data_IF_561371687810
#
_entry.id   IF_561371687810
#
_cell.length_a   1.000
_cell.length_b   1.000
_cell.length_c   1.000
_cell.angle_alpha   90.00
_cell.angle_beta   90.00
_cell.angle_gamma   90.00
#
_symmetry.space_group_name_H-M   'P 1'
#
loop_
_entity.id
_entity.type
_entity.pdbx_description
1 polymer ?
#
# COMPACT_ATOMS: atom_id res chain seq x y z
N UNK A 1 -3.08 1.04 -9.14
CA UNK A 1 -2.00 0.35 -8.88
C UNK A 1 -1.70 0.16 -7.78
N UNK A 2 -1.11 -0.94 -6.98
CA UNK A 2 -0.55 -1.02 -5.52
C UNK A 2 0.58 -0.77 -5.42
N UNK A 3 1.14 0.03 -4.57
CA UNK A 3 2.66 0.12 -4.12
C UNK A 3 3.12 0.14 -3.07
N UNK A 4 4.28 -0.30 -2.81
CA UNK A 4 4.55 -0.63 -1.31
C UNK A 4 5.32 0.27 -0.79
N UNK A 5 5.27 1.76 -0.03
CA UNK A 5 5.92 2.79 -0.11
C UNK A 5 6.42 3.41 1.15
N UNK A 6 7.92 3.47 1.06
CA UNK A 6 9.21 3.54 2.44
C UNK A 6 9.08 4.98 2.59
N UNK A 7 8.76 5.57 3.99
CA UNK A 7 9.44 6.97 4.22
C UNK A 7 9.36 7.29 5.42
N UNK A 8 10.27 7.78 5.71
CA UNK A 8 10.48 8.49 7.32
C UNK A 8 11.20 7.18 8.22
N UNK A 9 11.46 5.86 8.03
CA UNK A 9 11.58 4.48 8.52
C UNK A 9 10.40 3.76 8.66
N UNK A 10 9.46 3.93 8.17
CA UNK A 10 8.25 3.56 7.87
C UNK A 10 7.58 3.27 6.94
N UNK A 11 6.75 2.48 6.72
CA UNK A 11 6.17 1.90 4.99
C UNK A 11 4.28 2.17 5.05
N UNK A 12 4.08 2.14 4.03
CA UNK A 12 2.43 1.97 3.87
C UNK A 12 2.11 1.80 2.37
N UNK A 13 1.21 0.82 1.93
CA UNK A 13 0.40 0.44 0.16
C UNK A 13 -0.19 1.73 0.03
N UNK A 14 0.24 2.54 -1.15
CA UNK A 14 -0.34 3.19 -1.79
C UNK A 14 -1.10 2.19 -3.02
N UNK A 15 -2.72 3.37 -3.05
CA UNK A 15 -3.66 2.82 -4.34
C UNK A 15 -3.56 3.90 -4.94
N UNK A 16 -3.40 3.67 -6.72
CA UNK A 16 -3.77 4.51 -7.72
C UNK A 16 -4.77 4.37 -8.67
N UNK A 17 -5.86 4.58 -8.60
CA UNK A 17 -7.20 4.51 -9.33
C UNK A 17 -7.14 4.92 -10.29
N UNK A 18 -6.82 4.35 -11.53
CA UNK A 18 -6.72 4.83 -13.02
C UNK A 18 -6.07 5.71 -13.93
N UNK A 19 -6.34 6.65 -14.73
CA UNK A 19 -5.25 7.07 -15.80
C UNK A 19 -4.92 8.76 -15.09
N UNK A 20 -5.84 9.05 -14.38
CA UNK A 20 -5.58 10.14 -13.10
C UNK A 20 -5.07 10.13 -11.96
N UNK A 21 -3.99 10.22 -11.56
CA UNK A 21 -3.48 10.66 -10.06
C UNK A 21 -4.00 11.35 -9.55
N UNK A 22 -5.23 11.81 -9.65
CA UNK A 22 -6.14 12.48 -8.57
C UNK A 22 -6.62 11.64 -7.14
N UNK A 23 -6.64 10.12 -7.87
CA UNK A 23 -6.99 9.24 -7.09
C UNK A 23 -6.03 8.56 -6.23
N UNK A 24 -5.24 8.90 -5.04
CA UNK A 24 -4.26 8.16 -4.12
C UNK A 24 -4.53 8.04 -3.04
N UNK A 25 -5.10 6.90 -2.89
CA UNK A 25 -4.88 6.10 -1.35
C UNK A 25 -3.99 5.81 -0.64
N UNK A 26 -3.81 6.04 0.71
CA UNK A 26 -3.08 5.90 1.86
C UNK A 26 -3.44 5.03 3.14
N UNK A 27 -3.03 3.50 3.04
CA UNK A 27 -2.95 2.96 4.28
C UNK A 27 -2.26 3.64 5.64
N UNK A 28 -2.13 3.03 6.70
CA UNK A 28 -1.84 3.70 7.88
C UNK A 28 -0.43 3.65 7.30
N UNK A 29 0.16 4.01 8.13
CA UNK A 29 1.97 4.07 8.11
C UNK A 29 2.13 3.30 9.18
N UNK A 30 3.05 1.69 8.98
CA UNK A 30 3.27 0.87 9.66
C UNK A 30 4.81 0.58 9.32
N UNK A 31 5.46 -0.70 10.03
CA UNK A 31 6.32 -1.24 10.36
C UNK A 31 6.60 -1.88 8.79
N UNK A 32 7.92 -1.95 8.48
CA UNK A 32 8.10 -1.98 7.04
C UNK A 32 7.47 -3.66 6.91
N UNK A 33 7.66 -4.63 7.75
CA UNK A 33 6.99 -6.14 8.00
C UNK A 33 5.81 -6.18 8.18
N UNK A 34 4.77 -5.20 8.48
CA UNK A 34 3.61 -5.27 8.57
C UNK A 34 2.60 -4.59 6.94
N UNK A 35 3.27 -3.65 6.66
CA UNK A 35 3.09 -2.91 5.05
C UNK A 35 3.37 -3.81 4.49
N UNK A 36 4.51 -5.00 4.11
CA UNK A 36 4.75 -6.05 3.45
C UNK A 36 3.46 -6.94 3.47
N UNK A 37 3.41 -7.52 4.38
CA UNK A 37 2.02 -8.59 4.94
C UNK A 37 1.09 -7.84 4.13
N UNK A 38 0.61 -6.46 4.59
CA UNK A 38 -0.71 -6.01 4.06
C UNK A 38 -0.94 -6.08 2.27
N UNK A 39 0.70 -5.59 1.41
CA UNK A 39 0.11 -5.23 0.11
C UNK A 39 0.85 -6.90 -0.23
N UNK A 40 1.13 -7.72 0.32
CA UNK A 40 0.95 -9.25 -0.55
C UNK A 40 -0.65 -9.74 -0.13
N UNK A 41 -1.44 -9.44 0.96
CA UNK A 41 -2.21 -10.14 1.23
C UNK A 41 -3.31 -9.32 -0.60
N UNK A 42 -3.16 -7.83 -0.27
CA UNK A 42 -3.76 -6.88 -1.49
C UNK A 42 -3.75 -7.72 -2.68
N UNK A 43 -2.24 -7.89 -3.49
CA UNK A 43 -2.19 -8.30 -4.66
C UNK A 43 -2.37 -9.43 -4.75
N UNK A 44 -2.40 -10.31 -3.89
CA UNK A 44 -3.28 -11.99 -3.77
C UNK A 44 -4.79 -11.70 -3.51
N UNK A 45 -5.37 -10.75 -3.43
CA UNK A 45 -6.47 -11.20 -3.21
C UNK A 45 -6.99 -11.55 -1.95
N UNK A 46 -5.81 -12.04 -1.09
CA UNK A 46 -6.19 -12.46 0.13
C UNK A 46 -6.73 -11.37 1.50
N UNK A 47 -7.36 -10.83 1.19
CA UNK A 47 -8.20 -9.73 2.25
C UNK A 47 -9.67 -10.59 2.21
N UNK A 48 -9.28 -10.87 3.56
CA UNK A 48 -10.65 -11.74 4.19
C UNK A 48 -11.03 -10.84 5.16
#
# INVERSE_FOLDING_TARGET
>A
MYELCVAGGLSFVRRTDGDQAEHVLESHWMSTWAARALWVQIVTGAAG
#
